data_IF_230374829812
#
_entry.id   IF_230374829812
#
_cell.length_a   1.000
_cell.length_b   1.000
_cell.length_c   1.000
_cell.angle_alpha   90.00
_cell.angle_beta   90.00
_cell.angle_gamma   90.00
#
_symmetry.space_group_name_H-M   'P 1'
#
loop_
_entity.id
_entity.type
_entity.pdbx_description
1 polymer ?
#
# COMPACT_ATOMS: atom_id res chain seq x y z
N UNK A 1 -2.03 79.70 -33.31
CA UNK A 1 -2.21 80.04 -31.91
C UNK A 1 -1.91 78.92 -30.87
N UNK A 2 -0.61 79.12 -31.07
CA UNK A 2 0.32 79.93 -29.87
C UNK A 2 -0.29 80.38 -28.53
N UNK A 3 0.63 78.93 -27.31
CA UNK A 3 1.27 79.53 -26.07
C UNK A 3 1.21 80.09 -24.94
N UNK A 4 1.62 79.08 -24.19
CA UNK A 4 1.58 79.74 -22.49
C UNK A 4 0.54 80.01 -22.01
N UNK A 5 0.87 79.52 -20.87
CA UNK A 5 2.11 79.55 -19.59
C UNK A 5 1.29 78.67 -18.39
N UNK A 6 2.55 77.93 -17.64
CA UNK A 6 2.57 78.71 -15.69
C UNK A 6 1.33 77.92 -14.82
N UNK A 7 1.45 77.19 -13.62
CA UNK A 7 2.90 76.98 -13.18
C UNK A 7 2.65 75.46 -11.99
N UNK A 8 4.13 75.26 -11.50
CA UNK A 8 4.38 74.74 -10.40
C UNK A 8 3.92 73.19 -9.76
N UNK A 9 4.72 72.42 -9.29
CA UNK A 9 6.41 72.68 -8.93
C UNK A 9 7.21 71.17 -8.81
N UNK A 10 8.21 71.40 -9.33
CA UNK A 10 8.94 70.22 -9.49
C UNK A 10 10.31 70.65 -8.69
N UNK A 11 10.78 69.78 -7.85
CA UNK A 11 12.40 69.66 -7.09
C UNK A 11 12.98 68.33 -7.49
N UNK A 12 13.94 68.57 -8.28
CA UNK A 12 14.85 67.81 -8.76
C UNK A 12 16.52 67.89 -8.92
N UNK A 13 17.05 67.47 -7.49
CA UNK A 13 18.61 67.41 -8.05
C UNK A 13 19.16 65.98 -7.80
N UNK A 14 19.45 64.88 -8.48
CA UNK A 14 20.53 64.85 -9.21
C UNK A 14 22.16 64.44 -8.50
N UNK A 15 22.20 63.23 -8.36
CA UNK A 15 23.32 62.21 -9.05
C UNK A 15 24.58 61.86 -8.79
N UNK A 16 25.22 60.98 -8.35
CA UNK A 16 26.42 60.36 -9.09
C UNK A 16 26.60 59.11 -8.05
N UNK A 17 26.73 57.61 -9.02
CA UNK A 17 27.18 57.28 -9.74
C UNK A 17 28.42 56.64 -9.14
N UNK A 18 28.76 55.40 -8.88
CA UNK A 18 29.48 54.07 -9.82
C UNK A 18 29.13 52.82 -9.46
N UNK A 19 28.65 52.15 -10.78
CA UNK A 19 29.25 51.40 -11.60
C UNK A 19 29.71 50.16 -11.66
N UNK A 20 28.85 48.99 -12.50
CA UNK A 20 29.60 47.90 -13.16
C UNK A 20 28.72 46.27 -12.93
N UNK A 21 28.26 45.70 -13.46
CA UNK A 21 28.24 44.75 -13.80
C UNK A 21 27.35 43.63 -13.03
N UNK A 22 27.05 42.78 -13.58
CA UNK A 22 25.78 42.17 -14.86
C UNK A 22 25.38 41.10 -14.47
N UNK A 23 24.12 41.63 -15.73
CA UNK A 23 23.21 40.62 -15.44
C UNK A 23 23.46 38.86 -16.54
N UNK A 24 22.41 37.82 -15.44
CA UNK A 24 21.75 37.05 -16.72
C UNK A 24 20.86 36.11 -15.88
N UNK A 25 19.61 35.88 -16.17
CA UNK A 25 18.43 35.05 -15.55
C UNK A 25 18.97 33.51 -15.79
N UNK A 26 18.49 32.32 -14.76
CA UNK A 26 17.61 31.74 -15.17
C UNK A 26 17.40 31.14 -13.70
N UNK A 27 16.01 30.68 -13.61
CA UNK A 27 15.40 29.49 -12.79
C UNK A 27 15.63 28.93 -11.82
N UNK A 28 14.72 28.76 -10.42
CA UNK A 28 13.22 28.56 -9.95
C UNK A 28 13.54 27.17 -9.23
N UNK A 29 13.75 26.91 -8.00
CA UNK A 29 13.30 25.55 -7.28
C UNK A 29 14.25 24.42 -6.83
N UNK A 30 15.50 24.93 -6.04
CA UNK A 30 15.68 23.97 -5.21
C UNK A 30 15.66 24.27 -3.85
N UNK A 31 14.94 24.68 -3.02
CA UNK A 31 15.12 25.02 -1.55
C UNK A 31 13.93 24.88 -1.08
N UNK A 32 12.64 24.47 -1.81
CA UNK A 32 11.22 24.30 -1.13
C UNK A 32 10.67 22.66 -0.52
N UNK A 33 11.60 21.46 -0.90
CA UNK A 33 11.40 20.15 -0.88
C UNK A 33 11.60 19.21 0.21
N UNK A 34 12.63 19.99 0.94
CA UNK A 34 13.42 19.47 2.47
C UNK A 34 12.18 19.94 3.32
N UNK A 35 11.43 20.86 3.75
CA UNK A 35 11.13 21.43 4.46
C UNK A 35 9.44 20.85 4.47
N UNK A 36 9.18 20.79 3.48
CA UNK A 36 7.48 20.42 3.41
C UNK A 36 7.22 19.16 3.91
N UNK A 37 8.25 18.48 3.60
CA UNK A 37 8.50 17.02 4.49
C UNK A 37 8.34 16.64 5.70
N UNK A 38 9.10 17.52 6.70
CA UNK A 38 9.64 17.55 8.17
C UNK A 38 8.14 18.52 8.77
N UNK A 39 6.99 19.39 8.24
CA UNK A 39 5.93 19.95 8.82
C UNK A 39 4.67 18.94 8.30
N UNK A 40 4.57 17.82 8.14
CA UNK A 40 3.37 17.04 7.94
C UNK A 40 3.45 15.31 8.42
N UNK A 41 4.54 15.20 9.19
CA UNK A 41 5.16 14.20 10.28
C UNK A 41 4.45 14.15 11.77
N UNK A 42 4.06 15.68 12.11
CA UNK A 42 4.56 15.97 13.46
C UNK A 42 3.02 15.17 14.33
N UNK A 43 1.79 15.18 13.67
CA UNK A 43 0.78 14.86 13.97
C UNK A 43 -0.58 13.98 13.21
N UNK A 44 0.14 12.75 13.49
CA UNK A 44 -0.67 11.76 14.00
C UNK A 44 0.41 10.72 13.82
N UNK A 45 -0.34 9.94 15.78
CA UNK A 45 0.55 9.16 16.14
C UNK A 45 0.54 7.48 15.66
N UNK A 46 1.70 6.35 15.54
CA UNK A 46 1.74 5.60 15.58
C UNK A 46 1.17 4.49 14.45
N UNK A 47 1.71 4.62 13.37
CA UNK A 47 2.36 2.92 12.14
C UNK A 47 3.76 2.94 11.84
N UNK A 48 4.55 2.50 12.59
CA UNK A 48 5.61 2.44 12.02
C UNK A 48 5.66 1.44 11.21
N UNK A 49 5.75 1.80 9.75
CA UNK A 49 5.49 0.42 8.84
C UNK A 49 6.94 0.25 8.52
N UNK A 50 7.50 -0.57 8.96
CA UNK A 50 9.14 -0.78 8.73
C UNK A 50 9.03 -1.29 7.41
N UNK A 51 10.13 -0.99 6.24
CA UNK A 51 10.14 -0.73 4.95
C UNK A 51 11.56 -1.69 4.86
N UNK A 52 11.43 -2.68 4.05
CA UNK A 52 12.60 -3.13 3.04
C UNK A 52 12.72 -2.44 1.68
N UNK A 53 14.29 -1.72 1.68
CA UNK A 53 14.60 -1.41 0.33
C UNK A 53 15.46 -2.48 -0.10
N UNK A 54 14.91 -2.35 -1.60
CA UNK A 54 15.84 -3.60 -2.37
C UNK A 54 15.73 -2.70 -3.86
N UNK A 55 17.00 -3.26 -4.23
CA UNK A 55 17.37 -2.91 -5.77
C UNK A 55 17.13 -4.27 -6.75
N UNK A 56 16.05 -4.25 -7.67
CA UNK A 56 15.72 -4.91 -8.69
C UNK A 56 16.29 -4.48 -9.66
N UNK A 57 16.88 -5.88 -10.33
CA UNK A 57 17.65 -5.32 -11.53
C UNK A 57 17.45 -6.30 -12.50
N UNK A 58 16.93 -5.19 -14.01
CA UNK A 58 16.25 -5.73 -15.13
C UNK A 58 16.74 -5.02 -16.28
N UNK A 59 16.93 -5.68 -17.62
CA UNK A 59 17.68 -5.91 -18.49
C UNK A 59 17.29 -4.43 -19.05
N UNK A 60 18.45 -3.86 -19.87
CA UNK A 60 18.58 -2.47 -20.50
C UNK A 60 19.07 -1.76 -22.04
N UNK A 61 19.11 -3.85 -22.36
CA UNK A 61 19.84 -3.74 -23.74
C UNK A 61 18.98 -2.58 -24.65
N UNK A 62 19.55 -1.92 -25.05
CA UNK A 62 19.35 -1.19 -26.11
C UNK A 62 18.94 -1.76 -27.54
N UNK A 63 18.15 -1.85 -28.81
CA UNK A 63 18.00 -2.59 -29.76
C UNK A 63 19.39 -2.60 -30.76
N UNK A 64 19.92 -2.29 -30.55
CA UNK A 64 21.46 -2.07 -31.07
C UNK A 64 22.62 -2.57 -30.45
N UNK A 65 22.54 -2.26 -28.93
CA UNK A 65 23.35 -2.27 -28.10
C UNK A 65 24.29 -3.53 -27.65
N UNK A 66 25.21 -3.37 -26.78
CA UNK A 66 25.80 -4.57 -26.09
C UNK A 66 25.09 -5.01 -24.96
N UNK A 67 24.86 -6.29 -24.25
CA UNK A 67 23.53 -7.02 -23.69
C UNK A 67 23.87 -5.65 -21.83
N UNK A 68 23.09 -5.05 -21.65
CA UNK A 68 23.20 -4.00 -20.14
C UNK A 68 22.24 -4.29 -19.15
N UNK A 69 22.68 -3.79 -17.79
CA UNK A 69 21.62 -3.86 -16.84
C UNK A 69 21.26 -2.78 -16.14
N UNK A 70 20.22 -2.48 -15.62
CA UNK A 70 19.65 -1.47 -14.77
C UNK A 70 19.34 -1.71 -13.38
N UNK A 71 19.48 -0.94 -12.44
CA UNK A 71 18.84 -1.12 -11.33
C UNK A 71 17.27 -0.22 -11.11
N UNK A 72 16.62 -0.67 -10.44
CA UNK A 72 15.17 -0.17 -10.20
C UNK A 72 15.21 -0.33 -8.18
N UNK A 73 15.61 0.50 -7.79
CA UNK A 73 15.18 0.25 -6.00
C UNK A 73 13.62 0.38 -5.70
N UNK A 74 13.69 -0.31 -5.01
CA UNK A 74 11.77 -0.86 -4.84
C UNK A 74 11.53 -0.99 -3.14
N UNK A 75 10.74 -0.44 -2.34
CA UNK A 75 10.38 -0.59 -1.39
C UNK A 75 9.12 -1.71 -1.00
N UNK A 76 9.09 -2.59 0.21
CA UNK A 76 8.50 -3.51 0.27
C UNK A 76 8.20 -3.59 1.99
N UNK A 77 7.18 -2.73 2.63
CA UNK A 77 6.64 -3.05 4.28
C UNK A 77 6.51 -4.72 4.56
N UNK A 78 7.39 -4.65 5.40
CA UNK A 78 7.55 -5.67 6.19
C UNK A 78 6.36 -6.63 6.29
N UNK A 79 5.79 -5.73 7.26
CA UNK A 79 3.95 -6.54 7.54
C UNK A 79 3.23 -7.05 6.32
N UNK A 80 3.27 -6.39 4.99
CA UNK A 80 2.64 -6.73 4.29
C UNK A 80 3.54 -8.08 3.75
N UNK A 81 4.86 -8.97 3.72
CA UNK A 81 5.68 -9.25 3.17
C UNK A 81 5.40 -10.59 4.79
N UNK A 82 4.89 -10.13 5.41
CA UNK A 82 4.71 -11.06 6.67
C UNK A 82 2.76 -12.00 6.51
N UNK A 83 2.52 -10.57 6.46
CA UNK A 83 1.04 -11.13 6.27
C UNK A 83 0.49 -12.31 5.22
N UNK A 84 1.63 -11.65 3.75
CA UNK A 84 1.82 -13.03 2.86
C UNK A 84 2.09 -14.15 3.07
N UNK A 85 3.34 -14.28 3.77
CA UNK A 85 3.62 -15.89 4.33
C UNK A 85 3.10 -16.36 5.14
N UNK A 86 2.62 -15.93 6.12
CA UNK A 86 1.45 -16.47 7.25
C UNK A 86 0.12 -17.30 6.07
N UNK A 87 -0.22 -16.54 5.24
CA UNK A 87 -1.40 -17.33 4.32
C UNK A 87 -0.53 -17.99 3.34
N UNK A 88 1.01 -18.10 2.97
CA UNK A 88 1.34 -18.79 2.41
C UNK A 88 1.34 -20.48 3.06
N UNK A 89 1.64 -20.36 4.38
CA UNK A 89 1.94 -21.26 5.06
C UNK A 89 0.22 -21.71 5.38
N UNK A 90 -0.76 -21.26 5.77
CA UNK A 90 -2.18 -21.58 5.72
C UNK A 90 -2.48 -22.38 4.60
N UNK A 91 -2.17 -21.90 3.39
CA UNK A 91 -2.64 -22.69 2.36
C UNK A 91 -1.78 -24.37 1.82
N UNK A 92 0.05 -24.06 2.17
CA UNK A 92 0.30 -25.51 2.27
C UNK A 92 -0.42 -26.48 3.09
N UNK A 93 -0.93 -25.65 4.22
CA UNK A 93 -1.54 -26.68 5.03
C UNK A 93 -0.74 -26.97 6.18
N UNK A 94 -1.49 -27.79 7.49
CA UNK A 94 -0.55 -28.11 8.43
C UNK A 94 0.09 -29.76 8.00
N UNK A 95 1.65 -29.84 8.95
CA UNK A 95 1.98 -30.67 8.92
C UNK A 95 1.17 -32.37 9.17
N UNK A 96 1.18 -33.49 8.44
CA UNK A 96 0.82 -34.48 8.52
C UNK A 96 0.93 -35.39 9.95
N UNK A 97 2.14 -34.76 10.80
CA UNK A 97 2.10 -35.45 11.68
C UNK A 97 0.98 -34.89 12.88
N UNK A 98 -0.36 -35.34 12.94
CA UNK A 98 -1.17 -34.12 13.80
C UNK A 98 -2.60 -34.42 13.74
N UNK A 99 -3.56 -33.94 14.43
CA UNK A 99 -5.28 -33.79 14.41
C UNK A 99 -5.56 -32.42 13.00
N UNK A 100 -4.35 -31.74 12.72
CA UNK A 100 -4.49 -30.56 12.01
C UNK A 100 -5.03 -30.71 10.58
N UNK A 101 -6.23 -30.13 10.53
CA UNK A 101 -6.77 -30.24 8.87
C UNK A 101 -6.13 -28.92 8.01
N UNK A 102 -6.02 -29.04 7.18
CA UNK A 102 -5.62 -27.50 6.12
C UNK A 102 -7.09 -27.02 5.84
N UNK A 103 -7.22 -25.52 6.10
CA UNK A 103 -8.07 -24.84 5.84
C UNK A 103 -8.51 -24.18 4.49
N UNK A 104 -7.37 -23.89 3.76
CA UNK A 104 -7.42 -23.26 2.68
C UNK A 104 -6.70 -25.11 1.33
N UNK A 105 -7.15 -24.98 -0.35
CA UNK A 105 -6.51 -25.98 -0.78
C UNK A 105 -5.22 -25.18 -1.21
N UNK A 106 -4.28 -25.91 -1.64
CA UNK A 106 -2.86 -25.86 -1.74
C UNK A 106 -3.20 -25.09 -3.33
N UNK A 107 -4.11 -25.15 -4.13
CA UNK A 107 -4.38 -24.71 -5.31
C UNK A 107 -4.87 -23.00 -5.04
N UNK A 108 -5.07 -22.87 -3.55
CA UNK A 108 -5.79 -21.17 -3.61
C UNK A 108 -4.17 -20.49 -3.85
N UNK A 109 -4.63 -19.42 -4.79
CA UNK A 109 -3.83 -18.29 -4.80
C UNK A 109 -4.12 -17.21 -4.38
N UNK A 110 -2.85 -16.47 -3.76
CA UNK A 110 -3.30 -14.90 -3.06
C UNK A 110 -2.69 -14.44 -4.40
N UNK A 111 -4.04 -13.63 -4.65
CA UNK A 111 -3.69 -12.51 -5.51
C UNK A 111 -3.15 -11.25 -5.30
N UNK A 112 -3.34 -10.57 -3.79
CA UNK A 112 -3.17 -9.29 -3.39
C UNK A 112 -2.92 -9.15 -2.08
N UNK A 113 -1.86 -8.53 -0.91
CA UNK A 113 -2.12 -8.56 0.00
C UNK A 113 -1.40 -7.25 0.29
N UNK A 114 -2.54 -6.24 1.07
CA UNK A 114 -2.35 -4.95 1.23
C UNK A 114 -2.10 -4.42 2.85
N UNK A 115 -1.73 -3.57 3.36
CA UNK A 115 -2.21 -3.45 4.90
C UNK A 115 -2.33 -1.57 4.68
N UNK A 116 -3.17 -0.82 5.44
CA UNK A 116 -3.79 0.54 5.51
C UNK A 116 -4.91 0.42 6.52
N UNK A 117 -4.09 1.59 7.07
CA UNK A 117 -5.51 1.74 8.20
C UNK A 117 -6.08 1.13 9.77
N UNK A 118 -4.86 -0.26 9.49
CA UNK A 118 -5.40 -1.13 10.22
C UNK A 118 -6.13 -2.07 9.78
N UNK A 119 -6.36 -2.51 8.63
CA UNK A 119 -7.34 -3.00 7.77
C UNK A 119 -6.06 -4.17 6.31
N UNK A 120 -6.15 -5.65 6.90
CA UNK A 120 -5.32 -6.19 5.76
C UNK A 120 -6.19 -6.60 4.80
N UNK A 121 -5.96 -6.03 3.38
CA UNK A 121 -6.80 -6.57 2.58
C UNK A 121 -6.33 -7.72 1.67
N UNK A 122 -6.62 -8.67 1.37
CA UNK A 122 -6.18 -10.03 1.34
C UNK A 122 -7.32 -10.42 -0.02
N UNK A 123 -6.79 -10.43 -1.30
CA UNK A 123 -7.64 -11.13 -2.26
C UNK A 123 -7.07 -12.28 -2.88
N UNK A 124 -7.86 -13.42 -2.93
CA UNK A 124 -7.69 -14.87 -3.71
C UNK A 124 -8.41 -15.13 -4.81
N UNK A 125 -8.07 -16.49 -5.20
CA UNK A 125 -8.33 -16.94 -6.64
C UNK A 125 -8.61 -18.08 -5.45
N UNK A 126 -9.40 -18.53 -6.16
CA UNK A 126 -10.18 -19.89 -5.69
C UNK A 126 -10.49 -20.49 -6.88
N UNK A 127 -9.81 -21.77 -7.07
CA UNK A 127 -9.90 -22.69 -8.14
C UNK A 127 -11.17 -23.66 -7.79
N UNK A 128 -12.01 -24.62 -9.05
CA UNK A 128 -13.02 -25.48 -8.54
C UNK A 128 -12.63 -26.13 -7.76
N UNK A 129 -11.70 -26.77 -7.27
CA UNK A 129 -11.05 -27.82 -5.89
C UNK A 129 -11.48 -27.00 -4.70
N UNK A 130 -11.10 -25.65 -4.50
CA UNK A 130 -11.11 -24.49 -3.42
C UNK A 130 -12.69 -24.73 -2.95
N UNK A 131 -13.64 -24.10 -4.31
CA UNK A 131 -14.35 -24.07 -4.01
C UNK A 131 -15.43 -24.71 -3.18
N UNK A 132 -15.21 -25.85 -3.26
CA UNK A 132 -15.94 -27.05 -2.54
C UNK A 132 -15.63 -26.83 -1.16
N UNK A 133 -14.65 -26.80 -0.58
CA UNK A 133 -14.34 -26.75 0.82
C UNK A 133 -14.39 -25.62 1.35
N UNK A 134 -14.90 -24.55 0.19
CA UNK A 134 -15.34 -23.28 1.06
C UNK A 134 -16.69 -23.18 1.09
N UNK A 135 -17.77 -23.22 0.33
CA UNK A 135 -18.76 -24.51 0.77
C UNK A 135 -19.86 -25.27 1.50
N UNK A 136 -19.04 -25.89 2.24
CA UNK A 136 -19.33 -26.68 3.16
C UNK A 136 -19.17 -25.45 4.54
N UNK A 137 -20.59 -25.40 5.06
CA UNK A 137 -20.97 -24.31 6.09
C UNK A 137 -20.82 -24.68 7.18
N UNK A 138 -20.04 -25.84 7.46
CA UNK A 138 -19.45 -26.13 8.80
C UNK A 138 -17.97 -26.18 9.31
N UNK A 139 -17.45 -25.53 7.98
CA UNK A 139 -16.31 -25.32 7.95
C UNK A 139 -15.62 -23.68 7.20
N UNK A 140 -16.69 -23.20 6.64
CA UNK A 140 -16.68 -22.05 6.16
C UNK A 140 -16.39 -21.11 7.61
N UNK A 141 -17.12 -20.82 8.37
CA UNK A 141 -16.91 -20.33 9.88
C UNK A 141 -15.22 -20.22 10.14
N UNK A 142 -14.69 -21.45 10.18
CA UNK A 142 -13.43 -22.31 10.68
C UNK A 142 -12.39 -21.75 9.73
N UNK A 143 -12.38 -21.08 8.82
CA UNK A 143 -11.36 -20.91 7.79
C UNK A 143 -11.38 -19.55 7.88
N UNK A 144 -12.89 -18.71 7.67
CA UNK A 144 -12.19 -17.07 7.91
C UNK A 144 -11.73 -16.86 9.14
N UNK A 145 -12.26 -17.49 10.15
CA UNK A 145 -11.76 -17.30 11.74
C UNK A 145 -10.08 -17.46 11.28
N UNK A 146 -9.90 -18.49 11.34
CA UNK A 146 -8.12 -18.58 11.05
C UNK A 146 -7.79 -17.93 10.41
N UNK A 147 -8.17 -17.62 9.34
CA UNK A 147 -7.27 -16.34 8.26
C UNK A 147 -7.66 -15.03 9.30
N UNK A 148 -8.67 -14.56 9.61
CA UNK A 148 -8.67 -13.37 10.84
C UNK A 148 -7.39 -13.41 11.92
N UNK A 149 -8.12 -14.67 12.69
CA UNK A 149 -7.07 -14.72 13.53
C UNK A 149 -5.20 -14.65 13.13
N UNK A 150 -5.14 -15.26 12.21
CA UNK A 150 -3.39 -15.77 12.08
C UNK A 150 -2.84 -14.23 11.32
N UNK A 151 -3.81 -13.68 10.89
CA UNK A 151 -3.39 -11.61 10.51
C UNK A 151 -3.22 -10.97 11.17
N UNK A 152 -4.11 -11.24 11.99
CA UNK A 152 -4.45 -10.14 12.76
C UNK A 152 -3.23 -10.55 14.32
N UNK A 153 -2.42 -11.77 14.00
CA UNK A 153 -0.95 -11.59 15.02
C UNK A 153 -0.40 -10.37 14.51
N UNK A 154 0.02 -10.07 13.52
CA UNK A 154 0.46 -8.63 13.14
C UNK A 154 0.29 -7.54 13.50
N UNK A 155 1.19 -6.76 14.11
CA UNK A 155 0.48 -5.95 15.30
C UNK A 155 -0.34 -4.56 14.59
N UNK A 156 0.45 -4.06 13.56
CA UNK A 156 -0.75 -3.12 12.53
C UNK A 156 -1.76 -3.77 11.94
N UNK A 157 -1.94 -4.73 12.32
CA UNK A 157 -3.58 -5.10 11.54
C UNK A 157 -4.61 -5.45 12.82
N UNK A 158 -5.83 -4.72 12.57
CA UNK A 158 -6.95 -5.05 13.53
C UNK A 158 -7.96 -5.42 12.89
N UNK A 159 -8.22 -5.62 11.75
CA UNK A 159 -9.34 -6.52 10.71
C UNK A 159 -8.73 -6.62 9.68
N UNK A 160 -9.67 -7.42 9.31
CA UNK A 160 -9.26 -8.30 7.82
C UNK A 160 -10.76 -8.09 6.99
N UNK A 161 -10.10 -7.73 5.71
CA UNK A 161 -11.00 -8.07 4.26
C UNK A 161 -10.82 -8.52 3.49
N UNK A 162 -12.04 -9.54 3.53
CA UNK A 162 -11.43 -10.71 2.28
C UNK A 162 -11.94 -9.87 1.27
N UNK A 163 -11.38 -10.28 -0.34
CA UNK A 163 -11.70 -10.09 -1.46
C UNK A 163 -12.06 -11.20 -2.20
N UNK A 164 -12.82 -11.37 -3.10
CA UNK A 164 -12.88 -12.99 -4.39
C UNK A 164 -12.92 -11.94 -5.75
N UNK A 165 -12.57 -11.82 -6.57
CA UNK A 165 -12.61 -10.57 -7.46
C UNK A 165 -13.50 -11.50 -8.45
N UNK A 166 -13.33 -12.31 -9.05
CA UNK A 166 -13.43 -13.53 -10.13
C UNK A 166 -15.36 -13.70 -9.86
N UNK A 167 -15.87 -13.04 -9.22
CA UNK A 167 -17.50 -13.92 -8.36
C UNK A 167 -18.09 -12.37 -7.83
N UNK A 168 -17.80 -11.38 -7.26
CA UNK A 168 -18.54 -9.90 -6.78
C UNK A 168 -19.10 -10.78 -5.58
N UNK A 169 -19.02 -12.02 -5.18
CA UNK A 169 -19.31 -12.33 -3.96
C UNK A 169 -19.23 -11.72 -2.61
N UNK A 170 -20.61 -11.36 -1.61
CA UNK A 170 -20.90 -10.60 -0.58
C UNK A 170 -20.36 -12.08 0.75
N UNK A 171 -20.49 -13.14 0.24
CA UNK A 171 -19.96 -13.89 1.32
C UNK A 171 -19.03 -14.72 0.49
N UNK A 172 -18.03 -15.68 2.11
CA UNK A 172 -16.86 -16.15 1.45
C UNK A 172 -17.18 -17.53 1.23
N UNK A 173 -18.41 -18.08 1.55
CA UNK A 173 -18.24 -19.53 1.07
C UNK A 173 -19.98 -19.85 0.98
N UNK A 174 -21.40 -18.46 1.11
CA UNK A 174 -22.18 -18.96 1.24
C UNK A 174 -23.16 -18.52 2.55
N UNK A 175 -22.43 -18.37 3.80
CA UNK A 175 -23.05 -17.81 5.10
C UNK A 175 -22.03 -16.44 5.64
N UNK A 176 -20.68 -17.21 5.68
CA UNK A 176 -20.23 -15.46 6.41
C UNK A 176 -20.08 -14.28 5.59
N UNK A 177 -20.75 -13.09 5.70
CA UNK A 177 -20.57 -11.73 4.86
C UNK A 177 -19.16 -11.49 5.05
N UNK A 178 -18.51 -11.39 3.76
CA UNK A 178 -17.31 -10.54 3.65
C UNK A 178 -17.52 -9.20 3.30
N UNK A 179 -18.57 -8.54 2.87
CA UNK A 179 -18.90 -7.09 2.86
C UNK A 179 -18.25 -6.15 3.37
N UNK A 180 -17.90 -6.26 4.65
CA UNK A 180 -16.85 -5.16 5.34
C UNK A 180 -15.77 -6.14 6.18
N UNK A 181 -14.94 -5.39 6.70
CA UNK A 181 -13.58 -5.59 7.62
C UNK A 181 -14.20 -6.77 8.30
N UNK A 182 -13.25 -7.54 8.97
CA UNK A 182 -13.96 -8.72 9.83
C UNK A 182 -12.73 -9.16 11.00
N UNK A 183 -13.36 -9.10 12.33
CA UNK A 183 -12.43 -9.69 13.53
C UNK A 183 -13.00 -10.82 13.75
N UNK A 184 -12.45 -11.61 14.60
CA UNK A 184 -12.59 -12.99 15.35
C UNK A 184 -13.78 -12.89 15.84
N UNK A 185 -14.60 -11.84 16.44
CA UNK A 185 -15.87 -11.53 17.13
C UNK A 185 -16.70 -11.45 16.01
N UNK A 186 -16.53 -11.02 15.29
CA UNK A 186 -17.59 -11.30 14.15
C UNK A 186 -18.01 -12.54 13.51
N UNK A 187 -17.50 -13.21 13.45
CA UNK A 187 -17.29 -14.79 13.12
C UNK A 187 -18.07 -15.51 14.06
N UNK A 188 -19.43 -15.83 14.06
CA UNK A 188 -20.42 -16.99 14.84
C UNK A 188 -19.46 -18.46 14.51
N UNK A 189 -18.72 -18.75 15.14
CA UNK A 189 -18.99 -20.69 15.45
C UNK A 189 -19.68 -20.81 15.92
N UNK A 190 -19.99 -21.69 14.69
CA UNK A 190 -21.42 -22.99 15.20
C UNK A 190 -20.56 -23.93 16.24
N UNK A 191 -20.96 -23.86 17.31
CA UNK A 191 -20.25 -24.95 18.45
C UNK A 191 -20.89 -26.53 17.96
N UNK A 192 -19.88 -27.14 17.52
CA UNK A 192 -20.18 -28.45 17.02
C UNK A 192 -20.13 -29.29 18.09
N UNK A 193 -21.69 -29.81 18.71
CA UNK A 193 -21.29 -30.80 19.72
C UNK A 193 -21.13 -31.94 19.30
#
# INVERSE_FOLDING_TARGET
MIMRFVRVVGILVITAAISFTGCAKKDVNQKQSEQIKKSTIAEAEESQTSVIEIDAYFDSTSSEGSPSISKETRYIKEDELLARAILEELIKGADLTGNLKGILSKDTKIISVSIKDGIAYVSFDFNSNSENIIKDKNKEAVIVKAIVQSLMQIKSINSVKILIPATNQTTFGGTVDITKPLTPTDIQTVTIK
#
